data_IF_573832073927
#
_entry.id   IF_573832073927
#
_cell.length_a   1.000
_cell.length_b   1.000
_cell.length_c   1.000
_cell.angle_alpha   90.00
_cell.angle_beta   90.00
_cell.angle_gamma   90.00
#
_symmetry.space_group_name_H-M   'P 1'
#
loop_
_entity.id
_entity.type
_entity.pdbx_description
1 polymer ?
#
# COMPACT_ATOMS: atom_id res chain seq x y z
N UNK A 1 3.46 18.83 -7.34
CA UNK A 1 2.90 17.57 -7.87
C UNK A 1 2.83 17.84 -9.07
N UNK A 2 1.94 18.60 -9.77
CA UNK A 2 1.40 18.98 -11.21
C UNK A 2 2.49 18.71 -11.93
N UNK A 3 3.87 19.79 -11.91
CA UNK A 3 4.55 19.74 -12.56
C UNK A 3 5.59 18.84 -12.76
N UNK A 4 5.82 17.51 -11.87
CA UNK A 4 6.65 16.45 -11.49
C UNK A 4 5.51 15.38 -12.53
N UNK A 5 4.09 14.98 -12.30
CA UNK A 5 3.42 14.55 -13.59
C UNK A 5 3.36 14.83 -14.42
N UNK A 6 3.15 16.01 -14.95
CA UNK A 6 3.33 16.35 -16.44
C UNK A 6 4.54 16.01 -17.27
N UNK A 7 5.61 16.39 -16.19
CA UNK A 7 6.72 16.19 -16.54
C UNK A 7 6.91 14.20 -16.85
N UNK A 8 6.35 13.72 -16.65
CA UNK A 8 6.22 12.31 -16.48
C UNK A 8 5.87 11.75 -17.36
N UNK A 9 4.23 12.42 -18.04
CA UNK A 9 3.29 11.74 -18.78
C UNK A 9 3.44 12.33 -20.39
N UNK A 10 4.18 13.86 -20.01
CA UNK A 10 4.57 14.72 -21.54
C UNK A 10 5.71 15.47 -21.46
N UNK A 11 6.01 15.96 -22.29
CA UNK A 11 7.02 16.68 -22.42
C UNK A 11 7.21 18.27 -21.91
N UNK A 12 6.78 18.06 -20.39
CA UNK A 12 6.73 19.45 -19.43
C UNK A 12 8.14 19.59 -18.65
N UNK A 13 8.55 20.77 -18.75
CA UNK A 13 9.63 21.15 -18.32
C UNK A 13 9.98 19.99 -16.88
N UNK A 14 11.51 19.12 -16.72
CA UNK A 14 11.58 18.75 -15.67
C UNK A 14 11.87 20.07 -14.41
N UNK A 15 12.56 21.10 -14.87
CA UNK A 15 13.15 21.77 -13.72
C UNK A 15 11.50 22.87 -13.09
N UNK A 16 10.45 23.04 -13.41
CA UNK A 16 9.20 23.26 -12.83
C UNK A 16 8.91 22.89 -11.82
N UNK A 17 9.14 21.47 -11.27
CA UNK A 17 8.44 20.80 -10.36
C UNK A 17 9.83 21.41 -9.46
N UNK A 18 11.06 20.73 -9.69
CA UNK A 18 12.35 20.66 -9.08
C UNK A 18 12.51 22.85 -8.80
N UNK A 19 12.39 23.98 -9.06
CA UNK A 19 11.92 24.86 -8.73
C UNK A 19 10.86 24.62 -7.45
N UNK A 20 9.49 24.61 -7.73
CA UNK A 20 8.71 24.52 -6.62
C UNK A 20 8.97 23.67 -5.53
N UNK A 21 9.47 22.69 -5.79
CA UNK A 21 10.44 21.43 -4.33
C UNK A 21 11.08 22.55 -3.41
N UNK A 22 12.18 22.79 -4.10
CA UNK A 22 13.10 23.80 -3.57
C UNK A 22 12.27 24.82 -3.08
N UNK A 23 11.78 25.52 -3.34
CA UNK A 23 10.95 27.02 -2.44
C UNK A 23 10.15 26.75 -1.36
N UNK A 24 9.80 25.17 -1.94
CA UNK A 24 8.67 25.20 -0.40
C UNK A 24 9.84 24.75 0.56
N UNK A 25 10.97 23.94 0.39
CA UNK A 25 12.13 23.47 1.85
C UNK A 25 12.74 24.42 2.32
N UNK A 26 12.58 25.78 1.41
CA UNK A 26 13.29 27.45 1.78
C UNK A 26 12.38 27.62 3.16
N UNK A 27 11.20 27.37 2.62
CA UNK A 27 10.31 27.82 3.68
C UNK A 27 9.84 26.96 4.86
N UNK A 28 10.02 25.68 4.70
CA UNK A 28 9.32 24.67 5.41
C UNK A 28 10.54 24.09 6.47
N UNK A 29 12.00 24.05 5.91
CA UNK A 29 13.10 23.94 6.71
C UNK A 29 13.10 25.13 7.71
N UNK A 30 12.83 26.38 7.81
CA UNK A 30 13.52 27.01 8.84
C UNK A 30 11.93 26.98 9.97
N UNK A 31 10.47 27.05 9.20
CA UNK A 31 9.32 26.67 10.16
C UNK A 31 9.74 25.63 10.86
N UNK A 32 10.00 24.44 10.67
CA UNK A 32 10.01 23.19 11.54
C UNK A 32 11.12 22.82 12.83
N UNK A 33 12.16 24.26 12.47
CA UNK A 33 13.06 24.47 13.37
C UNK A 33 12.54 24.84 14.78
N UNK A 34 11.37 26.05 14.19
CA UNK A 34 10.87 26.58 15.32
C UNK A 34 9.93 25.25 16.24
N UNK A 35 10.13 25.64 17.80
CA UNK A 35 9.25 24.68 18.58
C UNK A 35 7.94 24.89 19.08
N UNK A 36 7.64 25.55 18.09
CA UNK A 36 6.02 25.07 17.81
C UNK A 36 5.29 24.46 16.88
N UNK A 37 5.98 23.61 16.19
CA UNK A 37 5.67 22.95 15.18
C UNK A 37 4.96 21.89 15.37
N UNK A 38 4.76 21.22 16.35
CA UNK A 38 3.97 19.41 16.30
C UNK A 38 2.48 19.83 16.35
N UNK A 39 1.76 21.02 16.32
CA UNK A 39 0.53 21.43 16.19
C UNK A 39 -0.08 21.96 14.93
N UNK A 40 0.83 22.47 13.87
CA UNK A 40 0.51 23.18 12.50
C UNK A 40 0.16 22.17 11.57
N UNK A 41 -0.92 22.14 11.47
CA UNK A 41 -1.69 21.31 10.37
C UNK A 41 -1.53 21.29 8.86
N UNK A 42 -0.64 22.72 8.61
CA UNK A 42 -0.67 23.21 7.08
C UNK A 42 1.09 22.61 6.98
N UNK A 43 1.84 22.41 8.05
CA UNK A 43 3.45 22.09 8.20
C UNK A 43 3.06 20.49 7.88
N UNK A 44 1.90 20.27 8.58
CA UNK A 44 2.12 18.70 8.17
C UNK A 44 1.24 17.85 6.77
N UNK A 45 0.80 18.75 6.11
CA UNK A 45 0.01 18.85 5.24
C UNK A 45 1.25 18.98 3.73
N UNK A 46 2.15 19.56 4.53
CA UNK A 46 2.98 20.37 3.64
C UNK A 46 4.56 19.04 3.06
N UNK A 47 4.36 18.99 4.51
CA UNK A 47 5.83 17.59 4.45
C UNK A 47 5.06 16.14 3.58
N UNK A 48 3.62 15.90 4.10
CA UNK A 48 3.14 14.98 3.48
C UNK A 48 3.28 14.61 1.52
N UNK A 49 3.11 16.28 1.18
CA UNK A 49 3.14 16.34 -0.32
C UNK A 49 4.97 16.70 -0.83
N UNK A 50 5.33 16.97 -0.30
CA UNK A 50 6.60 17.14 -0.21
C UNK A 50 7.29 15.63 -0.11
N UNK A 51 7.32 14.54 0.41
CA UNK A 51 7.21 13.33 0.31
C UNK A 51 6.75 12.90 -0.35
N UNK A 52 5.20 13.06 -0.73
CA UNK A 52 5.04 12.32 -2.30
C UNK A 52 5.71 12.65 -3.65
N UNK A 53 6.01 13.85 -3.43
CA UNK A 53 7.20 14.31 -4.41
C UNK A 53 8.38 13.70 -4.55
N UNK A 54 8.88 13.01 -3.58
CA UNK A 54 10.16 12.27 -3.32
C UNK A 54 9.89 10.56 -3.81
N UNK A 55 8.76 10.09 -3.19
CA UNK A 55 8.48 8.68 -3.96
C UNK A 55 8.37 8.78 -5.17
N UNK A 56 7.79 10.09 -5.74
CA UNK A 56 7.62 9.69 -7.22
C UNK A 56 9.74 9.60 -7.74
N UNK A 57 10.08 10.43 -7.03
CA UNK A 57 11.67 10.47 -7.68
C UNK A 57 12.58 8.91 -7.40
N UNK A 58 11.83 8.01 -6.36
CA UNK A 58 12.40 6.80 -5.59
C UNK A 58 11.55 5.67 -6.11
N UNK A 59 12.37 4.78 -6.67
CA UNK A 59 11.89 3.75 -7.46
C UNK A 59 11.73 2.65 -6.21
N UNK A 60 10.09 1.73 -6.54
CA UNK A 60 9.84 0.75 -5.70
C UNK A 60 10.66 -0.08 -5.32
N UNK A 61 11.44 0.04 -6.45
CA UNK A 61 12.72 -1.46 -5.98
C UNK A 61 14.16 -1.18 -5.79
N UNK A 62 14.25 0.28 -4.38
CA UNK A 62 15.26 0.56 -3.69
C UNK A 62 16.60 1.04 -4.37
N UNK A 63 16.94 2.11 -4.84
CA UNK A 63 17.88 2.56 -4.70
C UNK A 63 18.20 3.88 -3.84
N UNK A 64 18.81 4.35 -3.17
CA UNK A 64 19.70 5.34 -2.23
C UNK A 64 18.01 6.01 -1.39
N UNK A 65 17.06 5.45 -0.97
CA UNK A 65 16.09 6.43 0.02
C UNK A 65 16.96 6.69 0.87
N UNK A 66 18.29 6.73 1.74
CA UNK A 66 19.24 6.95 2.51
C UNK A 66 19.47 8.12 2.46
N UNK A 67 19.46 8.77 1.55
CA UNK A 67 20.47 10.12 1.29
C UNK A 67 19.30 11.46 1.35
N UNK A 68 18.14 11.07 1.68
CA UNK A 68 17.27 12.70 1.19
C UNK A 68 16.16 12.61 1.50
N UNK A 69 15.56 11.72 2.10
CA UNK A 69 14.16 11.17 2.84
C UNK A 69 13.95 12.24 3.71
N UNK A 70 13.16 13.60 3.50
CA UNK A 70 12.83 14.71 4.81
C UNK A 70 12.29 13.96 6.11
N UNK A 71 13.36 13.59 7.21
CA UNK A 71 12.98 12.65 7.99
C UNK A 71 11.16 12.92 8.22
N UNK A 72 10.91 11.42 8.28
CA UNK A 72 9.75 10.93 9.23
C UNK A 72 9.47 11.24 10.58
N UNK A 73 10.67 11.44 10.74
CA UNK A 73 11.14 11.03 12.38
C UNK A 73 9.96 11.78 12.83
N UNK A 74 9.77 13.26 12.69
CA UNK A 74 9.03 14.08 13.57
C UNK A 74 7.16 14.31 13.79
N UNK A 75 6.20 12.92 13.10
CA UNK A 75 5.36 13.66 13.13
C UNK A 75 3.72 12.90 13.22
N UNK A 76 4.02 11.22 13.53
CA UNK A 76 2.97 10.47 13.71
C UNK A 76 3.13 10.00 15.23
N UNK A 77 3.23 11.13 15.85
CA UNK A 77 2.81 11.16 17.13
C UNK A 77 1.67 11.53 18.00
N UNK A 78 1.05 10.74 17.83
CA UNK A 78 -0.69 11.20 18.87
C UNK A 78 -1.89 10.48 18.74
N UNK A 79 -2.72 9.88 19.03
CA UNK A 79 -3.97 9.82 18.82
C UNK A 79 -4.98 10.70 19.50
N UNK A 80 -4.03 11.74 20.02
CA UNK A 80 -4.77 13.04 20.97
C UNK A 80 -5.46 13.83 19.47
N UNK A 81 -6.94 13.47 19.71
CA UNK A 81 -8.08 14.10 19.05
C UNK A 81 -8.17 13.98 17.77
N UNK A 82 -8.57 12.59 17.15
CA UNK A 82 -9.40 11.73 16.14
C UNK A 82 -10.71 12.43 16.49
N UNK A 83 -11.29 13.80 16.05
CA UNK A 83 -12.82 13.88 16.34
C UNK A 83 -13.41 13.24 14.93
N UNK A 84 -14.94 13.46 15.29
CA UNK A 84 -15.87 12.21 14.47
C UNK A 84 -16.10 13.50 13.31
N UNK A 85 -15.48 14.52 13.28
CA UNK A 85 -15.56 15.85 12.07
C UNK A 85 -14.21 15.63 11.17
N UNK A 86 -13.94 15.76 9.75
CA UNK A 86 -13.44 15.36 9.06
C UNK A 86 -12.46 17.11 9.13
N UNK A 87 -10.70 16.70 9.50
CA UNK A 87 -10.38 17.35 9.16
C UNK A 87 -8.98 17.38 8.63
N UNK A 88 -8.44 18.58 8.45
CA UNK A 88 -6.68 18.15 7.71
C UNK A 88 -6.10 17.53 8.61
N UNK A 89 -5.65 17.44 9.41
CA UNK A 89 -4.80 16.66 10.45
C UNK A 89 -5.33 14.64 9.88
N UNK A 90 -6.57 14.99 9.91
CA UNK A 90 -7.08 13.41 9.49
C UNK A 90 -6.52 13.23 8.15
N UNK A 91 -6.89 14.06 6.86
CA UNK A 91 -6.28 13.57 5.86
C UNK A 91 -4.83 13.32 5.48
N UNK A 92 -3.94 14.25 6.91
CA UNK A 92 -2.77 14.40 6.35
C UNK A 92 -2.30 12.58 7.17
N UNK A 93 -2.86 12.44 8.63
CA UNK A 93 -2.59 11.06 8.65
C UNK A 93 -2.95 10.11 7.92
N UNK A 94 -4.21 9.77 7.69
CA UNK A 94 -4.40 8.78 6.35
C UNK A 94 -3.34 8.28 5.19
N UNK A 95 -3.04 10.23 4.97
CA UNK A 95 -2.13 10.12 3.82
C UNK A 95 -0.40 9.40 4.34
N UNK A 96 0.04 9.63 5.34
CA UNK A 96 1.01 9.83 5.78
C UNK A 96 1.17 8.17 6.64
N UNK A 97 0.12 7.39 6.77
CA UNK A 97 0.04 6.34 6.65
C UNK A 97 0.14 5.38 5.28
N UNK A 98 -0.69 5.57 4.23
CA UNK A 98 -0.60 4.84 3.30
C UNK A 98 0.95 4.94 2.62
N UNK A 99 1.56 6.10 3.23
CA UNK A 99 2.76 6.31 2.52
C UNK A 99 4.01 5.20 3.68
N UNK A 100 3.87 5.02 4.58
CA UNK A 100 4.33 4.43 5.47
C UNK A 100 4.23 2.89 4.92
N UNK A 101 3.03 2.25 4.93
CA UNK A 101 2.72 0.82 4.45
C UNK A 101 3.65 1.29 2.89
N UNK A 102 3.59 2.17 1.81
CA UNK A 102 4.61 1.89 0.43
C UNK A 102 5.78 1.93 1.02
N UNK A 103 6.33 2.75 1.77
CA UNK A 103 8.14 2.13 2.53
C UNK A 103 8.11 0.69 3.21
N UNK A 104 7.37 0.87 3.95
CA UNK A 104 7.51 -0.43 4.51
C UNK A 104 7.51 -1.88 3.80
N UNK A 105 6.95 -2.27 3.02
CA UNK A 105 6.61 -2.74 1.50
C UNK A 105 7.71 -2.94 0.47
N UNK A 106 8.22 -1.61 0.37
CA UNK A 106 9.36 -1.14 -0.77
C UNK A 106 10.41 -0.97 0.08
N UNK A 107 10.98 -1.33 1.36
CA UNK A 107 12.16 -1.39 2.32
C UNK A 107 12.34 -2.74 3.23
N UNK A 108 11.21 -3.78 2.71
CA UNK A 108 11.16 -4.97 3.81
C UNK A 108 11.25 -4.53 5.39
N UNK A 109 10.82 -2.94 5.81
CA UNK A 109 11.10 -2.58 7.25
C UNK A 109 9.63 -2.60 7.87
N UNK A 110 9.69 -2.45 9.05
CA UNK A 110 8.02 -2.55 9.55
C UNK A 110 7.73 -0.50 9.77
N UNK A 111 6.50 -0.36 9.30
CA UNK A 111 6.27 0.95 9.01
C UNK A 111 6.65 2.07 10.60
N UNK A 112 7.45 2.68 10.46
CA UNK A 112 8.07 3.59 11.29
C UNK A 112 6.98 4.65 11.44
N UNK A 113 5.82 3.94 12.07
CA UNK A 113 4.43 4.99 12.85
C UNK A 113 5.15 5.13 14.37
N UNK A 114 4.94 6.04 14.80
CA UNK A 114 4.89 6.32 15.75
C UNK A 114 3.96 5.55 17.00
N UNK A 115 3.93 4.14 17.01
CA UNK A 115 2.74 3.28 17.65
C UNK A 115 3.30 3.22 18.84
N UNK A 116 3.30 3.82 19.78
CA UNK A 116 3.15 3.72 21.18
C UNK A 116 1.73 4.48 21.31
N UNK A 117 1.03 5.11 20.75
CA UNK A 117 -0.08 6.02 20.42
C UNK A 117 -1.70 4.87 20.35
N UNK A 118 -0.58 4.10 19.46
CA UNK A 118 -2.16 2.95 18.55
C UNK A 118 -1.72 1.39 19.79
N UNK A 119 -2.48 1.49 20.78
CA UNK A 119 -2.93 0.26 21.19
C UNK A 119 -4.48 0.04 20.72
N UNK A 120 -4.00 -0.01 19.28
CA UNK A 120 -5.44 -0.41 18.60
C UNK A 120 -5.89 -1.61 18.78
N UNK A 121 -5.24 -2.60 19.10
CA UNK A 121 -6.51 -3.84 19.93
C UNK A 121 -6.76 -3.79 21.40
N UNK A 122 -6.92 -2.03 21.99
CA UNK A 122 -7.57 -2.22 23.08
C UNK A 122 -8.65 -0.94 22.61
N UNK A 123 -8.81 -0.56 21.75
CA UNK A 123 -9.46 0.67 21.88
C UNK A 123 -10.49 0.66 20.01
N UNK A 124 -10.57 0.17 19.40
CA UNK A 124 -11.29 -0.10 18.36
C UNK A 124 -12.43 -0.79 19.06
N UNK A 125 -13.53 -0.25 19.11
CA UNK A 125 -14.93 -1.06 19.13
C UNK A 125 -15.10 -1.50 17.66
N UNK A 126 -16.03 -2.47 17.64
CA UNK A 126 -16.35 -2.68 16.14
C UNK A 126 -17.00 -1.76 15.27
N UNK A 127 -16.54 -1.29 14.07
CA UNK A 127 -17.25 -0.20 13.27
C UNK A 127 -18.75 -0.36 13.21
N UNK A 128 -19.58 0.46 13.94
CA UNK A 128 -21.03 0.46 13.72
C UNK A 128 -21.16 0.71 12.39
N UNK A 129 -23.02 0.08 12.47
CA UNK A 129 -23.68 -0.07 11.57
C UNK A 129 -23.58 1.51 10.85
N UNK A 130 -23.52 2.50 11.14
CA UNK A 130 -23.73 3.32 10.96
C UNK A 130 -21.81 4.29 10.48
N UNK A 131 -21.55 3.90 10.48
CA UNK A 131 -19.94 4.24 10.09
C UNK A 131 -19.97 4.41 8.79
N UNK A 132 -19.36 5.27 8.08
CA UNK A 132 -19.45 5.70 6.61
C UNK A 132 -18.51 4.97 5.65
N UNK A 133 -18.18 4.85 4.51
CA UNK A 133 -17.58 3.81 3.66
C UNK A 133 -15.76 4.62 4.25
N UNK A 134 -15.60 5.72 3.93
CA UNK A 134 -14.33 5.95 4.87
C UNK A 134 -13.91 5.69 5.80
N UNK A 135 -14.66 5.36 6.91
CA UNK A 135 -14.03 4.76 8.16
C UNK A 135 -14.11 3.19 7.85
N UNK A 136 -14.31 2.55 7.28
CA UNK A 136 -14.52 0.89 6.92
C UNK A 136 -13.09 1.05 5.79
N UNK A 137 -12.91 2.21 5.10
CA UNK A 137 -11.77 2.05 4.27
C UNK A 137 -10.12 1.97 5.01
N UNK A 138 -10.41 3.22 5.80
CA UNK A 138 -9.43 3.28 6.85
C UNK A 138 -9.13 2.60 7.69
N UNK A 139 -10.22 1.66 8.45
CA UNK A 139 -9.89 0.43 8.99
C UNK A 139 -9.05 -0.70 8.23
N UNK A 140 -9.52 -1.28 6.70
CA UNK A 140 -8.91 -1.88 6.04
C UNK A 140 -7.32 -1.21 6.13
N UNK A 141 -6.98 -0.05 5.69
CA UNK A 141 -5.62 0.75 5.79
C UNK A 141 -4.64 0.06 6.75
N UNK A 142 -5.59 0.73 8.28
CA UNK A 142 -5.12 0.14 9.34
C UNK A 142 -5.17 -1.12 10.02
N UNK A 143 -5.37 -2.37 9.42
CA UNK A 143 -5.43 -3.70 9.31
C UNK A 143 -4.26 -4.20 8.71
N UNK A 144 -4.07 -3.49 7.53
CA UNK A 144 -2.83 -3.77 6.85
C UNK A 144 -1.64 -3.47 7.28
N UNK A 145 -1.42 -2.46 8.21
CA UNK A 145 -0.51 -1.87 8.83
C UNK A 145 -0.05 -2.61 9.94
N UNK A 146 -1.04 -2.95 10.70
CA UNK A 146 -0.76 -4.09 11.61
C UNK A 146 0.12 -5.16 11.63
N UNK A 147 -0.80 -5.72 10.10
CA UNK A 147 0.05 -7.05 9.73
C UNK A 147 1.33 -6.61 9.61
N UNK A 148 1.72 -5.36 8.45
CA UNK A 148 3.33 -5.03 8.02
C UNK A 148 3.93 -5.24 9.84
N UNK A 149 3.32 -4.30 10.66
CA UNK A 149 4.30 -5.20 11.77
C UNK A 149 4.31 -6.08 12.67
N UNK A 150 3.72 -6.91 12.40
CA UNK A 150 3.55 -8.47 12.52
C UNK A 150 4.89 -9.11 11.52
N UNK A 151 4.74 -8.54 10.15
CA UNK A 151 5.49 -9.59 9.37
C UNK A 151 7.33 -8.60 9.51
N UNK A 152 7.31 -7.35 9.27
CA UNK A 152 8.92 -6.73 9.55
C UNK A 152 9.01 -6.33 11.05
N UNK A 153 8.26 -6.10 11.98
CA UNK A 153 8.30 -5.93 13.19
C UNK A 153 9.14 -6.04 14.06
N UNK A 154 10.13 -5.38 15.53
CA UNK A 154 10.72 -6.28 16.49
C UNK A 154 9.73 -6.90 17.45
N UNK A 155 9.88 -8.00 16.93
CA UNK A 155 8.65 -9.15 17.74
C UNK A 155 8.85 -10.63 17.58
N UNK A 156 8.50 -11.78 18.27
CA UNK A 156 7.88 -12.99 17.80
C UNK A 156 7.10 -13.35 16.98
N UNK A 157 7.39 -14.01 15.34
CA UNK A 157 6.12 -13.73 14.99
C UNK A 157 5.04 -15.20 15.38
N UNK A 158 4.29 -14.96 16.53
CA UNK A 158 3.38 -15.87 17.43
C UNK A 158 2.18 -16.51 15.90
N UNK A 159 1.74 -18.24 16.46
CA UNK A 159 0.91 -18.54 15.46
C UNK A 159 -0.27 -17.86 15.70
N UNK A 160 -0.39 -17.47 17.48
CA UNK A 160 -1.46 -17.03 18.46
C UNK A 160 -2.30 -15.45 16.87
N UNK A 161 -0.62 -14.61 17.62
CA UNK A 161 -0.87 -13.40 16.69
C UNK A 161 -1.75 -13.49 15.21
N UNK A 162 -0.94 -14.53 14.50
CA UNK A 162 -1.24 -14.65 12.86
C UNK A 162 -2.78 -14.81 13.14
N UNK A 163 -2.88 -15.69 13.76
CA UNK A 163 -4.57 -16.12 13.56
C UNK A 163 -5.31 -15.09 14.17
N UNK A 164 -5.07 -14.28 15.03
CA UNK A 164 -5.75 -12.99 15.24
C UNK A 164 -6.01 -12.15 14.15
N UNK A 165 -4.89 -11.90 13.50
CA UNK A 165 -4.85 -10.84 12.06
C UNK A 165 -5.64 -11.36 10.97
N UNK A 166 -5.66 -13.28 10.84
CA UNK A 166 -6.12 -13.53 9.91
C UNK A 166 -7.49 -13.64 10.27
N UNK A 167 -8.17 -13.56 11.13
CA UNK A 167 -9.76 -13.53 11.93
C UNK A 167 -9.88 -11.81 11.79
N UNK A 168 -9.35 -11.27 12.09
CA UNK A 168 -9.36 -9.67 11.89
C UNK A 168 -10.08 -9.23 10.32
N UNK A 169 -8.60 -9.68 9.56
CA UNK A 169 -9.20 -9.54 8.48
C UNK A 169 -10.43 -10.68 7.51
N UNK A 170 -11.06 -11.60 8.22
CA UNK A 170 -12.08 -11.87 7.65
C UNK A 170 -13.32 -11.27 8.10
N UNK A 171 -13.32 -11.26 9.83
CA UNK A 171 -14.37 -10.21 9.77
C UNK A 171 -14.48 -9.10 9.11
N UNK A 172 -13.89 -7.72 8.47
CA UNK A 172 -13.73 -7.27 7.97
C UNK A 172 -14.50 -7.47 6.56
N UNK A 173 -14.09 -8.66 6.02
CA UNK A 173 -14.77 -9.16 4.75
C UNK A 173 -16.55 -8.91 5.12
N UNK A 174 -16.59 -10.13 6.22
CA UNK A 174 -18.17 -10.65 6.26
C UNK A 174 -19.11 -9.06 6.91
N UNK A 175 -18.45 -8.22 7.85
CA UNK A 175 -19.27 -6.85 8.22
C UNK A 175 -19.08 -5.78 7.60
N UNK A 176 -18.51 -5.37 6.30
CA UNK A 176 -18.51 -4.04 5.96
C UNK A 176 -19.94 -4.39 5.30
N UNK A 177 -20.33 -2.97 4.47
CA UNK A 177 -21.11 -2.81 4.35
C UNK A 177 -21.31 -3.48 2.49
N UNK A 178 -22.72 -3.98 2.22
CA UNK A 178 -22.88 -4.27 0.41
C UNK A 178 -22.43 -3.00 -0.11
N UNK A 179 -22.25 -1.91 -0.30
CA UNK A 179 -21.79 -0.71 -1.00
C UNK A 179 -19.96 -1.09 -1.70
N UNK A 180 -19.73 -2.09 -0.54
CA UNK A 180 -18.14 -2.36 -0.60
C UNK A 180 -17.94 -3.81 -2.00
N UNK A 181 -19.18 -4.08 -1.77
CA UNK A 181 -19.39 -4.98 -3.11
C UNK A 181 -18.93 -4.68 -4.52
N UNK A 182 -18.12 -5.11 -5.49
CA UNK A 182 -18.09 -4.87 -6.65
C UNK A 182 -19.65 -4.60 -7.33
N UNK A 183 -20.18 -3.93 -8.36
CA UNK A 183 -20.56 -3.46 -9.12
C UNK A 183 -20.94 -4.51 -10.54
N UNK A 184 -19.68 -5.18 -10.50
CA UNK A 184 -19.38 -5.61 -11.72
C UNK A 184 -18.44 -6.32 -11.51
N UNK A 185 -18.37 -7.94 -11.57
CA UNK A 185 -17.49 -8.72 -11.69
C UNK A 185 -17.35 -9.30 -13.06
N UNK A 186 -16.26 -9.38 -14.08
CA UNK A 186 -16.46 -10.03 -15.28
C UNK A 186 -16.92 -11.56 -15.23
N UNK A 187 -16.78 -12.19 -16.34
CA UNK A 187 -16.82 -13.88 -16.33
C UNK A 187 -16.08 -14.33 -15.81
N UNK A 188 -16.30 -15.67 -14.95
CA UNK A 188 -15.30 -16.48 -13.85
C UNK A 188 -13.95 -17.24 -15.54
N UNK A 189 -13.03 -16.23 -15.56
CA UNK A 189 -11.91 -17.08 -16.55
C UNK A 189 -11.08 -17.88 -15.57
N UNK A 190 -10.29 -18.49 -16.31
CA UNK A 190 -9.06 -19.77 -15.29
C UNK A 190 -8.30 -18.91 -14.95
N UNK A 191 -8.22 -18.69 -13.47
CA UNK A 191 -6.50 -17.87 -13.61
C UNK A 191 -5.41 -18.44 -14.39
N UNK A 192 -5.06 -17.04 -14.64
CA UNK A 192 -3.37 -17.22 -15.41
C UNK A 192 -4.33 -16.25 -16.96
N UNK A 193 -5.57 -17.14 -17.27
CA UNK A 193 -5.61 -16.18 -18.98
C UNK A 193 -5.47 -14.75 -19.54
N UNK A 194 -6.69 -13.99 -17.96
CA UNK A 194 -6.78 -12.90 -17.94
C UNK A 194 -7.07 -12.42 -16.82
N UNK A 195 -6.67 -11.38 -16.42
CA UNK A 195 -6.92 -10.48 -15.35
C UNK A 195 -8.11 -10.27 -15.33
N UNK A 196 -8.85 -10.55 -13.19
CA UNK A 196 -10.37 -10.37 -13.38
C UNK A 196 -11.14 -9.15 -13.65
N UNK A 197 -11.85 -8.74 -14.10
CA UNK A 197 -12.18 -7.57 -14.36
C UNK A 197 -13.72 -7.48 -13.21
N UNK A 198 -12.81 -6.76 -12.22
CA UNK A 198 -13.57 -5.75 -10.42
C UNK A 198 -13.86 -4.87 -10.39
N UNK A 199 -14.70 -4.16 -10.65
CA UNK A 199 -15.53 -2.46 -11.16
C UNK A 199 -16.28 -2.36 -9.70
N UNK A 200 -15.33 -1.31 -9.03
CA UNK A 200 -15.98 -0.77 -7.59
C UNK A 200 -16.60 0.46 -7.63
N UNK A 201 -17.92 0.53 -6.83
CA UNK A 201 -18.94 1.66 -7.33
C UNK A 201 -18.07 3.12 -6.63
N UNK A 202 -17.07 2.84 -6.05
CA UNK A 202 -16.39 4.18 -5.54
C UNK A 202 -15.43 3.65 -5.28
N UNK A 203 -13.95 5.08 -4.74
CA UNK A 203 -12.30 4.87 -5.09
C UNK A 203 -12.32 4.03 -3.26
N UNK A 204 -13.53 4.26 -2.18
CA UNK A 204 -13.39 3.82 -0.76
C UNK A 204 -13.59 2.42 -1.36
N UNK A 205 -14.22 1.90 -1.69
CA UNK A 205 -14.83 0.83 -1.88
C UNK A 205 -13.58 -0.14 -2.49
N UNK A 206 -12.86 0.56 -3.29
CA UNK A 206 -11.75 -0.30 -3.92
C UNK A 206 -10.54 -0.36 -3.23
N UNK A 207 -10.27 0.57 -2.39
CA UNK A 207 -8.90 0.73 -1.25
C UNK A 207 -9.10 -0.22 -0.44
N UNK A 208 -10.56 -0.19 -0.29
CA UNK A 208 -10.61 -0.87 1.04
C UNK A 208 -10.64 -2.49 0.86
N UNK A 209 -10.98 -2.89 -0.02
CA UNK A 209 -11.40 -4.28 -0.60
C UNK A 209 -9.76 -4.98 -1.05
N UNK A 210 -8.89 -4.13 -1.58
CA UNK A 210 -7.45 -3.74 -2.01
C UNK A 210 -6.40 -3.95 -0.31
N UNK A 211 -6.57 -3.52 0.07
CA UNK A 211 -5.82 -3.17 1.48
C UNK A 211 -5.65 -4.44 1.93
N UNK A 212 -7.09 -5.03 2.29
CA UNK A 212 -7.50 -6.22 2.36
C UNK A 212 -7.21 -7.69 2.03
N UNK A 213 -6.90 -7.78 0.67
CA UNK A 213 -6.02 -8.39 -0.10
C UNK A 213 -5.05 -8.50 0.28
N UNK A 214 -4.28 -7.45 0.20
CA UNK A 214 -2.38 -6.98 0.38
C UNK A 214 -2.53 -7.69 1.48
N UNK A 215 -3.27 -7.47 2.84
CA UNK A 215 -2.58 -7.89 4.18
C UNK A 215 -3.17 -9.72 4.02
N UNK A 216 -4.10 -9.99 3.05
CA UNK A 216 -4.20 -11.67 3.19
C UNK A 216 -3.05 -12.43 2.88
N UNK A 217 -2.54 -11.47 1.63
CA UNK A 217 -1.26 -11.84 1.25
C UNK A 217 -0.05 -12.06 1.64
N UNK A 218 0.44 -11.07 2.69
CA UNK A 218 1.18 -10.93 3.55
C UNK A 218 0.86 -12.02 4.82
N UNK A 219 -0.24 -11.96 5.24
CA UNK A 219 -0.42 -13.11 6.21
C UNK A 219 -0.16 -14.66 5.75
N UNK A 220 -0.36 -14.75 4.30
CA UNK A 220 -0.11 -16.20 3.61
C UNK A 220 1.04 -16.45 3.35
N UNK A 221 1.96 -15.37 3.22
CA UNK A 221 3.43 -15.00 2.66
C UNK A 221 4.28 -15.15 4.35
N UNK A 222 3.49 -14.91 5.76
CA UNK A 222 4.50 -14.51 6.71
C UNK A 222 3.63 -15.42 7.76
N UNK A 223 2.76 -16.55 7.27
CA UNK A 223 2.34 -17.96 8.33
C UNK A 223 3.50 -18.79 8.74
N UNK A 224 3.31 -18.49 10.12
CA UNK A 224 4.53 -19.30 11.19
C UNK A 224 4.14 -20.81 11.24
N UNK A 225 2.56 -21.39 10.99
CA UNK A 225 2.67 -22.25 11.03
C UNK A 225 2.82 -23.73 10.16
N UNK A 226 3.57 -22.66 8.57
CA UNK A 226 3.80 -23.65 7.65
C UNK A 226 5.41 -24.65 8.13
N UNK A 227 4.62 -25.96 8.05
CA UNK A 227 6.19 -26.91 8.09
C UNK A 227 7.49 -26.71 8.05
N UNK A 228 8.45 -26.24 8.67
CA UNK A 228 9.79 -25.92 8.15
C UNK A 228 10.70 -27.51 7.28
N UNK A 229 10.17 -28.23 7.75
CA UNK A 229 10.40 -29.93 7.10
C UNK A 229 10.18 -30.64 7.46
N UNK A 230 9.87 -31.67 7.03
CA UNK A 230 9.01 -32.84 6.54
C UNK A 230 8.39 -33.44 5.33
N UNK A 231 8.05 -34.46 5.12
CA UNK A 231 7.41 -34.87 3.94
C UNK A 231 6.16 -33.89 2.95
N UNK A 232 5.18 -33.86 3.78
CA UNK A 232 4.12 -32.73 3.63
C UNK A 232 4.58 -31.15 3.09
N UNK A 233 6.12 -30.76 3.16
CA UNK A 233 6.29 -29.34 3.20
C UNK A 233 5.73 -28.99 1.81
N UNK A 234 6.23 -29.85 0.97
CA UNK A 234 6.32 -29.31 -0.47
C UNK A 234 5.05 -28.67 -1.05
N UNK A 235 4.30 -29.82 -0.56
CA UNK A 235 2.61 -29.57 -1.08
C UNK A 235 1.79 -28.12 -0.47
N UNK A 236 2.71 -28.42 1.19
CA UNK A 236 1.66 -27.09 2.18
C UNK A 236 2.20 -25.52 1.27
N UNK A 237 3.16 -25.77 0.86
CA UNK A 237 4.21 -24.69 0.31
C UNK A 237 3.42 -24.20 -1.09
N UNK A 238 3.17 -25.17 -1.83
CA UNK A 238 2.71 -25.26 -3.11
C UNK A 238 1.08 -24.35 -3.02
N UNK A 239 0.61 -24.98 -1.93
CA UNK A 239 -0.87 -24.99 -1.73
C UNK A 239 -1.14 -23.18 -1.58
N UNK A 240 -0.24 -22.67 -0.66
CA UNK A 240 0.44 -21.09 -0.04
C UNK A 240 0.40 -20.42 -1.22
N UNK A 241 1.66 -20.89 -1.79
CA UNK A 241 2.09 -20.13 -2.93
C UNK A 241 0.98 -20.02 -4.10
N UNK A 242 0.18 -20.92 -4.13
CA UNK A 242 -1.27 -20.95 -5.17
C UNK A 242 -2.16 -19.99 -4.76
N UNK A 243 -2.07 -19.76 -3.64
CA UNK A 243 -2.65 -19.06 -2.80
C UNK A 243 -2.68 -17.35 -2.94
N UNK A 244 -1.11 -17.24 -2.79
CA UNK A 244 -0.83 -16.17 -2.97
C UNK A 244 -0.72 -15.56 -4.23
N UNK A 245 -0.67 -16.43 -5.66
CA UNK A 245 -0.46 -15.75 -7.25
C UNK A 245 -2.32 -16.17 -7.33
N UNK A 246 -3.48 -16.38 -6.64
CA UNK A 246 -4.64 -15.55 -7.04
C UNK A 246 -4.98 -14.21 -5.94
N UNK A 247 -4.12 -14.66 -4.80
CA UNK A 247 -4.61 -12.80 -4.11
C UNK A 247 -3.81 -11.80 -5.08
N UNK A 248 -2.72 -12.22 -5.66
CA UNK A 248 -2.10 -11.12 -6.28
C UNK A 248 -2.95 -10.56 -7.64
N UNK A 249 -3.22 -11.61 -7.97
CA UNK A 249 -4.17 -11.67 -9.53
C UNK A 249 -5.51 -11.08 -9.44
N UNK A 250 -6.18 -11.26 -8.02
CA UNK A 250 -7.50 -10.59 -7.55
C UNK A 250 -6.92 -9.05 -7.76
N UNK A 251 -6.14 -8.44 -7.04
CA UNK A 251 -5.86 -7.43 -6.89
C UNK A 251 -5.08 -6.62 -7.91
N UNK A 252 -3.98 -7.25 -8.59
CA UNK A 252 -3.86 -6.97 -10.11
C UNK A 252 -4.91 -6.62 -11.17
N UNK A 253 -6.38 -7.12 -10.88
CA UNK A 253 -7.32 -7.11 -11.87
C UNK A 253 -8.16 -6.18 -11.42
N UNK A 254 -8.44 -5.56 -10.00
CA UNK A 254 -9.29 -5.20 -9.10
C UNK A 254 -7.84 -3.35 -9.86
N UNK A 255 -7.00 -3.54 -10.17
CA UNK A 255 -6.13 -2.20 -10.02
C UNK A 255 -6.49 -1.71 -11.51
N UNK A 256 -6.09 -2.56 -12.47
CA UNK A 256 -6.95 -2.30 -13.43
C UNK A 256 -8.21 -1.90 -14.02
N UNK A 257 -9.00 -2.45 -13.44
CA UNK A 257 -10.38 -2.59 -13.53
C UNK A 257 -10.70 -1.21 -12.81
N UNK A 258 -10.38 -0.38 -12.18
CA UNK A 258 -10.40 0.72 -11.63
C UNK A 258 -9.07 1.79 -11.60
N UNK A 259 -8.71 1.91 -12.72
CA UNK A 259 -7.27 2.61 -13.29
C UNK A 259 -7.27 4.03 -13.26
N UNK A 260 -8.55 4.69 -12.87
CA UNK A 260 -8.45 5.86 -12.65
C UNK A 260 -8.67 6.33 -11.20
N UNK A 261 -8.40 5.48 -10.48
CA UNK A 261 -7.98 5.29 -9.07
C UNK A 261 -6.40 5.08 -9.28
N UNK A 262 -5.56 6.05 -8.77
CA UNK A 262 -4.47 6.27 -8.77
C UNK A 262 -3.99 5.24 -7.40
N UNK A 263 -4.37 5.42 -6.49
CA UNK A 263 -4.07 4.66 -5.05
C UNK A 263 -3.95 2.91 -5.25
N UNK A 264 -5.41 3.10 -6.15
CA UNK A 264 -5.80 1.37 -5.99
C UNK A 264 -4.65 0.53 -7.01
N UNK A 265 -4.01 1.51 -7.84
CA UNK A 265 -3.14 0.79 -9.09
C UNK A 265 -1.64 0.81 -8.11
N UNK A 266 -1.28 1.48 -6.97
CA UNK A 266 0.02 1.48 -6.35
C UNK A 266 -0.60 0.19 -5.24
N UNK A 267 -1.46 -0.38 -5.22
CA UNK A 267 -1.78 -1.45 -4.44
C UNK A 267 -1.44 -2.55 -5.18
N UNK A 268 -1.55 -2.65 -6.43
CA UNK A 268 -1.59 -3.72 -6.89
C UNK A 268 0.10 -3.31 -7.59
N UNK A 269 0.60 -2.50 -7.63
CA UNK A 269 2.04 -2.43 -7.91
C UNK A 269 2.98 -2.88 -6.51
N UNK A 270 2.60 -2.89 -5.38
CA UNK A 270 2.96 -3.26 -4.28
C UNK A 270 2.76 -4.75 -4.14
N UNK A 271 1.57 -5.30 -4.37
CA UNK A 271 1.34 -6.95 -4.51
C UNK A 271 2.26 -7.43 -5.19
N UNK A 272 2.54 -7.11 -6.59
CA UNK A 272 3.53 -7.57 -7.53
C UNK A 272 5.07 -7.31 -7.09
N UNK A 273 5.52 -6.08 -6.36
CA UNK A 273 6.61 -6.09 -5.75
C UNK A 273 6.78 -7.16 -5.08
N UNK A 274 5.86 -7.51 -4.17
CA UNK A 274 6.01 -8.89 -2.81
C UNK A 274 6.33 -9.93 -3.41
N UNK A 275 5.42 -10.21 -4.62
CA UNK A 275 5.24 -11.66 -4.61
C UNK A 275 5.19 -12.51 -6.09
N UNK A 276 5.55 -11.28 -7.34
CA UNK A 276 5.90 -11.64 -8.44
C UNK A 276 6.56 -12.31 -8.86
N UNK A 277 7.73 -12.29 -7.95
CA UNK A 277 8.79 -13.55 -8.08
C UNK A 277 8.01 -15.07 -8.11
N UNK A 278 6.98 -15.29 -7.91
CA UNK A 278 6.61 -16.52 -7.65
C UNK A 278 5.39 -17.00 -8.84
N UNK A 279 5.59 -16.05 -10.21
CA UNK A 279 4.95 -16.36 -11.47
C UNK A 279 6.16 -16.84 -12.30
N UNK A 280 5.60 -18.14 -12.87
CA UNK A 280 6.42 -18.61 -13.59
C UNK A 280 6.40 -19.13 -15.05
N UNK A 281 4.85 -18.68 -15.04
CA UNK A 281 3.93 -18.37 -16.51
C UNK A 281 4.42 -17.12 -17.48
N UNK A 282 4.86 -17.40 -18.28
CA UNK A 282 5.83 -16.25 -19.43
C UNK A 282 4.60 -15.71 -19.61
N UNK A 283 2.83 -15.51 -20.18
CA UNK A 283 1.51 -15.12 -20.57
C UNK A 283 1.29 -14.16 -18.90
N UNK A 284 1.09 -15.12 -17.94
CA UNK A 284 0.85 -14.40 -16.47
C UNK A 284 2.25 -13.18 -16.03
N UNK A 285 2.96 -13.54 -16.44
CA UNK A 285 4.54 -12.77 -15.96
C UNK A 285 3.98 -11.06 -17.10
N UNK A 286 3.70 -11.27 -18.11
CA UNK A 286 3.52 -10.47 -19.34
C UNK A 286 1.99 -9.89 -18.69
N UNK A 287 1.13 -9.92 -18.33
CA UNK A 287 -0.07 -9.46 -17.72
C UNK A 287 0.47 -8.05 -16.28
N UNK A 288 1.07 -9.15 -15.72
CA UNK A 288 1.87 -8.62 -14.37
C UNK A 288 2.82 -7.28 -14.58
N UNK A 289 3.62 -7.09 -15.78
CA UNK A 289 4.17 -6.29 -16.38
C UNK A 289 3.80 -4.97 -17.01
N UNK A 290 2.53 -5.25 -17.97
CA UNK A 290 1.40 -4.50 -18.12
C UNK A 290 1.17 -3.90 -17.68
N UNK A 291 0.71 -4.40 -15.67
CA UNK A 291 -0.16 -3.33 -14.62
C UNK A 291 0.98 -1.82 -14.39
N UNK A 292 1.95 -2.43 -13.92
CA UNK A 292 3.31 -1.62 -13.91
C UNK A 292 3.43 -0.87 -14.90
N UNK A 293 3.20 -0.98 -16.54
CA UNK A 293 3.29 -0.39 -17.25
C UNK A 293 2.35 0.77 -17.15
N UNK A 294 1.08 0.46 -17.08
CA UNK A 294 -0.54 1.06 -17.02
C UNK A 294 0.15 2.08 -16.25
N UNK A 295 -0.07 1.63 -15.11
CA UNK A 295 1.04 2.82 -13.76
C UNK A 295 1.81 3.86 -14.10
N UNK A 296 2.61 3.91 -14.44
CA UNK A 296 3.26 4.83 -15.41
C UNK A 296 3.03 5.38 -16.54
N UNK A 297 2.17 5.04 -17.19
CA UNK A 297 1.69 5.63 -18.49
C UNK A 297 0.66 7.04 -17.93
N UNK A 298 -0.02 6.14 -17.14
CA UNK A 298 -1.33 6.67 -16.46
C UNK A 298 -0.91 8.02 -15.66
N UNK A 299 -0.22 7.39 -14.53
CA UNK A 299 0.04 8.18 -13.09
C UNK A 299 1.29 8.81 -13.10
N UNK A 300 2.46 8.50 -13.83
CA UNK A 300 4.01 8.89 -13.79
C UNK A 300 4.71 8.19 -13.10
N UNK A 301 4.11 6.80 -12.21
CA UNK A 301 4.59 6.64 -10.80
C UNK A 301 5.56 5.59 -11.39
N UNK A 302 7.10 5.85 -10.76
CA UNK A 302 8.07 4.87 -11.65
C UNK A 302 8.35 3.58 -11.45
N UNK A 303 7.89 2.82 -12.33
CA UNK A 303 7.92 1.31 -12.09
C UNK A 303 9.09 0.93 -12.63
N UNK A 304 9.58 1.49 -13.62
CA UNK A 304 10.66 0.45 -14.37
C UNK A 304 12.02 -0.25 -13.29
N UNK A 305 12.33 0.38 -12.17
CA UNK A 305 13.21 -0.61 -11.95
C UNK A 305 12.34 -1.90 -11.13
N UNK A 306 11.51 -2.04 -10.60
CA UNK A 306 10.58 -3.10 -10.65
C UNK A 306 10.49 -3.87 -11.62
N UNK A 307 10.11 -3.07 -13.17
CA UNK A 307 9.58 -4.04 -14.12
C UNK A 307 11.40 -4.72 -14.57
N UNK A 308 11.98 -4.23 -14.07
CA UNK A 308 13.80 -4.71 -14.71
C UNK A 308 13.99 -5.79 -13.68
N UNK A 309 13.59 -5.67 -12.47
CA UNK A 309 13.99 -6.90 -11.40
C UNK A 309 12.95 -7.92 -11.69
N UNK A 310 12.03 -8.04 -12.25
CA UNK A 310 11.24 -9.37 -12.33
C UNK A 310 11.72 -9.64 -13.57
N UNK A 311 12.09 -8.89 -14.36
CA UNK A 311 12.60 -9.56 -15.74
C UNK A 311 13.91 -10.41 -15.56
N UNK A 312 14.53 -9.78 -14.75
CA UNK A 312 15.72 -10.58 -14.60
C UNK A 312 15.59 -11.66 -13.52
N UNK A 313 14.47 -11.44 -12.81
CA UNK A 313 13.90 -12.92 -11.94
C UNK A 313 13.75 -13.82 -12.05
N UNK A 314 12.67 -13.57 -13.24
CA UNK A 314 12.24 -14.31 -14.62
C UNK A 314 12.90 -15.18 -15.27
N UNK A 315 14.44 -14.28 -15.58
CA UNK A 315 14.93 -14.89 -16.61
C UNK A 315 14.79 -14.57 -18.03
N UNK A 316 14.05 -13.57 -18.23
CA UNK A 316 13.58 -12.58 -19.19
C UNK A 316 14.82 -11.36 -19.54
N UNK A 317 15.28 -12.23 -20.86
CA UNK A 317 16.39 -11.12 -21.20
C UNK A 317 16.11 -9.94 -21.98
#
# INVERSE_FOLDING_TARGET
>A
MSARHLNRTTDFDPFVSDHYYQACLEKLIPALDDHSVTMDDDLLAATVILRLLEEFDVPLAGSDIRGHSFGTKAFIRGPSMMTTTPSLRQAVYWSGLRQEIYNALSLHQAPDIGLRSLNLSSHVSPLGPDAGDCAWANEAITHCADVLIFCFGEGPRSVGVHAELKVHNQQWRETRPDSFDPYFVGEEVEVGVKLPDIRYGCPWHAIGNQYIDLAQILLSVHDPSLPTVGPLRRRLIQEADDHIRRGVWTVCGASLSNASVPPAMVVGCMAIHLCGDRFTDPHEQQLLIQVLIQMDALHGWPTHVLQRQLRETWGIR
#
